data_IF_903576962128
#
_entry.id   IF_903576962128
#
_cell.length_a   1.000
_cell.length_b   1.000
_cell.length_c   1.000
_cell.angle_alpha   90.00
_cell.angle_beta   90.00
_cell.angle_gamma   90.00
#
_symmetry.space_group_name_H-M   'P 1'
#
loop_
_entity.id
_entity.type
_entity.pdbx_description
1 polymer ?
#
# COMPACT_ATOMS: atom_id res chain seq x y z
N UNK A 1 -17.98 4.42 -2.76
CA UNK A 1 -18.35 4.17 -1.53
C UNK A 1 -16.64 2.92 -1.57
N UNK A 2 -15.36 3.64 -0.95
CA UNK A 2 -14.58 2.11 -0.77
C UNK A 2 -14.84 0.96 0.38
N UNK A 3 -14.29 0.39 -0.39
CA UNK A 3 -14.23 -0.81 0.00
C UNK A 3 -12.88 -2.06 0.07
N UNK A 4 -12.57 -2.49 1.13
CA UNK A 4 -11.50 -3.68 0.83
C UNK A 4 -12.06 -5.60 1.13
N UNK A 5 -11.51 -5.71 0.45
CA UNK A 5 -11.59 -7.10 0.11
C UNK A 5 -10.56 -8.06 -0.01
N UNK A 6 -10.63 -9.11 0.62
CA UNK A 6 -8.95 -10.24 0.64
C UNK A 6 -8.74 -10.65 -0.60
N UNK A 7 -7.62 -10.41 -1.08
CA UNK A 7 -7.36 -10.48 -2.10
C UNK A 7 -7.19 -12.28 -2.78
N UNK A 8 -7.45 -12.82 -4.16
CA UNK A 8 -7.68 -13.65 -4.25
C UNK A 8 -6.50 -14.02 -5.48
N UNK A 9 -6.37 -15.51 -5.94
CA UNK A 9 -5.43 -15.58 -7.43
C UNK A 9 -6.54 -15.10 -8.48
N UNK A 10 -7.29 -15.00 -8.02
CA UNK A 10 -8.68 -14.48 -9.56
C UNK A 10 -8.15 -13.06 -9.54
N UNK A 11 -7.62 -11.99 -8.50
CA UNK A 11 -7.28 -10.78 -8.85
C UNK A 11 -6.27 -10.07 -9.22
N UNK A 12 -4.94 -11.69 -9.76
CA UNK A 12 -3.92 -11.34 -10.53
C UNK A 12 -3.75 -10.47 -11.21
N UNK A 13 -4.82 -10.47 -12.28
CA UNK A 13 -4.76 -9.74 -13.17
C UNK A 13 -5.33 -8.07 -12.92
N UNK A 14 -5.89 -7.92 -12.38
CA UNK A 14 -6.04 -6.21 -12.00
C UNK A 14 -5.25 -5.83 -11.13
N UNK A 15 -4.50 -6.47 -10.10
CA UNK A 15 -3.14 -6.56 -9.32
C UNK A 15 -2.09 -5.63 -9.95
N UNK A 16 -1.49 -6.49 -11.67
CA UNK A 16 -0.85 -6.60 -12.14
C UNK A 16 -0.96 -5.25 -13.16
N UNK A 17 -2.13 -5.08 -13.20
CA UNK A 17 -2.60 -3.92 -14.26
C UNK A 17 -2.37 -2.15 -13.33
N UNK A 18 -2.70 -2.22 -11.73
CA UNK A 18 -2.54 -1.17 -10.52
C UNK A 18 -1.44 -1.26 -10.66
N UNK A 19 -0.04 -2.17 -10.86
CA UNK A 19 1.21 -1.97 -10.14
C UNK A 19 1.62 -1.80 -11.48
N UNK A 20 1.66 -2.13 -12.62
CA UNK A 20 1.97 -1.52 -13.64
C UNK A 20 2.23 -0.18 -13.79
N UNK A 21 0.91 0.17 -14.02
CA UNK A 21 0.44 1.98 -14.42
C UNK A 21 1.35 2.83 -12.69
N UNK A 22 1.06 2.17 -12.16
CA UNK A 22 1.67 3.47 -10.66
C UNK A 22 3.13 2.77 -11.04
N UNK A 23 3.62 2.07 -11.38
CA UNK A 23 5.20 1.66 -12.05
C UNK A 23 5.62 2.55 -12.72
N UNK A 24 4.82 2.78 -13.98
CA UNK A 24 5.23 3.84 -15.36
C UNK A 24 4.90 5.14 -14.81
N UNK A 25 4.31 5.34 -13.56
CA UNK A 25 4.22 6.94 -13.35
C UNK A 25 5.93 7.79 -12.74
N UNK A 26 6.77 6.68 -12.06
CA UNK A 26 7.63 6.87 -11.45
C UNK A 26 8.88 6.83 -12.74
N UNK A 27 8.39 6.11 -13.83
CA UNK A 27 9.45 5.29 -14.81
C UNK A 27 8.48 6.20 -15.92
N UNK A 28 8.78 7.27 -16.63
CA UNK A 28 8.15 6.91 -18.20
C UNK A 28 8.84 5.68 -19.30
N UNK A 29 9.70 5.36 -18.84
CA UNK A 29 10.25 4.09 -19.89
C UNK A 29 9.62 2.70 -20.04
N UNK A 30 8.88 2.70 -18.98
CA UNK A 30 8.19 1.35 -18.34
C UNK A 30 7.24 0.98 -19.76
N UNK A 31 6.95 0.15 -20.46
CA UNK A 31 6.02 -0.55 -21.18
C UNK A 31 4.86 -0.95 -19.97
N UNK A 32 3.74 -0.70 -19.88
CA UNK A 32 2.78 -0.93 -18.81
C UNK A 32 2.92 -2.37 -19.42
N UNK A 33 2.30 -2.92 -21.01
CA UNK A 33 1.48 -4.15 -21.26
C UNK A 33 2.80 -5.02 -20.94
N UNK A 34 4.09 -4.63 -21.11
CA UNK A 34 5.06 -5.93 -20.94
C UNK A 34 5.33 -5.90 -19.34
N UNK A 35 5.64 -4.53 -18.64
CA UNK A 35 5.76 -4.64 -16.94
C UNK A 35 3.79 -5.98 -16.33
N UNK A 36 2.81 -5.40 -16.97
CA UNK A 36 1.82 -6.08 -16.61
C UNK A 36 1.85 -7.70 -16.86
N UNK A 37 2.44 -8.25 -17.84
CA UNK A 37 2.34 -9.38 -18.20
C UNK A 37 3.57 -10.33 -17.52
N UNK A 38 4.70 -9.70 -17.37
CA UNK A 38 5.65 -9.95 -16.32
C UNK A 38 5.24 -9.79 -15.27
N UNK A 39 4.41 -9.60 -14.39
CA UNK A 39 3.80 -8.85 -13.09
C UNK A 39 2.59 -10.68 -12.78
N UNK A 40 1.93 -10.89 -13.57
CA UNK A 40 1.05 -11.69 -13.80
C UNK A 40 1.66 -13.13 -13.37
N UNK A 41 3.09 -13.13 -14.63
CA UNK A 41 4.02 -14.54 -14.10
C UNK A 41 4.44 -14.39 -12.52
N UNK A 42 4.78 -13.24 -11.81
CA UNK A 42 5.35 -13.55 -10.74
C UNK A 42 4.70 -13.32 -9.21
N UNK A 43 3.63 -12.58 -9.46
CA UNK A 43 2.55 -12.42 -8.34
C UNK A 43 1.96 -13.28 -7.59
N UNK A 44 1.46 -14.82 -8.82
CA UNK A 44 1.49 -15.88 -7.90
C UNK A 44 1.91 -16.40 -6.68
N UNK A 45 3.58 -16.22 -6.85
CA UNK A 45 4.42 -16.07 -5.64
C UNK A 45 4.15 -15.66 -4.08
N UNK A 46 3.45 -14.63 -4.16
CA UNK A 46 2.51 -13.78 -2.77
C UNK A 46 1.80 -14.67 -2.28
N UNK A 47 0.97 -15.52 -3.29
CA UNK A 47 -0.59 -16.30 -2.86
C UNK A 47 0.45 -17.67 -2.03
N UNK A 48 -0.16 -18.12 -1.02
CA UNK A 48 0.59 -19.45 -0.82
C UNK A 48 1.50 -19.59 0.43
N UNK A 49 2.22 -18.55 0.92
CA UNK A 49 2.66 -18.28 1.87
C UNK A 49 2.11 -18.17 3.70
N UNK A 50 2.33 -18.80 3.84
CA UNK A 50 2.17 -18.89 5.19
C UNK A 50 2.20 -17.82 5.71
N UNK A 51 1.75 -16.48 6.00
CA UNK A 51 2.36 -14.87 6.56
C UNK A 51 0.57 -14.84 7.41
N UNK A 52 0.33 -15.62 8.37
CA UNK A 52 -0.83 -15.15 8.66
C UNK A 52 -1.08 -13.78 9.17
N UNK A 53 -0.05 -13.13 9.77
CA UNK A 53 -0.12 -11.73 9.68
C UNK A 53 0.01 -10.35 8.73
N UNK A 54 0.11 -11.05 7.95
CA UNK A 54 0.07 -9.76 6.23
C UNK A 54 -1.50 -10.77 5.68
N UNK A 55 -1.99 -9.27 5.51
CA UNK A 55 -3.22 -9.46 5.00
C UNK A 55 -3.17 -8.40 3.67
N UNK A 56 -3.07 -9.18 2.12
CA UNK A 56 -3.39 -8.33 0.93
C UNK A 56 -4.75 -8.10 0.68
N UNK A 57 -5.41 -6.48 0.45
CA UNK A 57 -6.91 -6.76 0.02
C UNK A 57 -6.63 -5.88 -1.04
N UNK A 58 -7.93 -6.04 -2.20
CA UNK A 58 -7.96 -5.53 -3.27
C UNK A 58 -8.82 -4.10 -2.55
N UNK A 59 -8.54 -2.83 -3.04
CA UNK A 59 -9.56 -1.59 -2.66
C UNK A 59 -10.46 -1.43 -4.05
N UNK A 60 -11.46 -1.51 -3.37
CA UNK A 60 -12.53 -1.57 -4.72
C UNK A 60 -13.47 -0.33 -4.60
N UNK A 61 -13.88 0.89 -5.34
CA UNK A 61 -14.37 2.08 -5.54
C UNK A 61 -15.55 1.48 -6.04
N UNK A 62 -17.05 1.97 -5.48
CA UNK A 62 -17.96 1.46 -6.45
C UNK A 62 -17.53 -0.44 -7.57
N UNK A 63 -17.81 -1.28 -6.75
CA UNK A 63 -17.50 -2.70 -7.21
C UNK A 63 -16.27 -2.29 -8.09
N UNK A 64 -15.71 -1.50 -8.05
CA UNK A 64 -14.30 -1.65 -8.88
C UNK A 64 -12.89 -1.81 -8.54
N UNK A 65 -11.83 -2.82 -8.66
CA UNK A 65 -10.48 -2.95 -8.00
C UNK A 65 -9.63 -1.87 -8.45
N UNK A 66 -9.73 -0.88 -7.69
CA UNK A 66 -8.91 0.72 -8.20
C UNK A 66 -7.05 0.42 -7.55
N UNK A 67 -7.18 -0.45 -6.66
CA UNK A 67 -5.71 -0.29 -5.96
C UNK A 67 -5.44 -2.16 -4.66
N UNK A 68 -4.46 -1.52 -4.08
CA UNK A 68 -4.11 -2.78 -3.43
C UNK A 68 -3.89 -2.02 -2.24
N UNK A 69 -3.83 -2.99 -0.75
CA UNK A 69 -3.08 -2.53 -0.06
C UNK A 69 -2.48 -3.71 1.20
N UNK A 70 -1.84 -3.46 1.31
CA UNK A 70 -0.82 -4.97 2.09
C UNK A 70 -0.85 -4.13 3.65
N UNK A 71 -0.90 -5.06 4.64
CA UNK A 71 -0.95 -4.74 5.60
C UNK A 71 -0.29 -5.77 6.96
N UNK A 72 0.61 -5.55 7.47
CA UNK A 72 0.98 -6.74 8.33
C UNK A 72 0.28 -5.99 9.90
N UNK A 73 -0.38 -7.33 10.38
CA UNK A 73 -0.75 -6.89 11.55
C UNK A 73 0.24 -7.80 13.02
N UNK A 74 1.20 -7.14 13.40
CA UNK A 74 2.34 -7.94 14.52
C UNK A 74 1.83 -7.70 15.93
N UNK A 75 1.76 -7.99 17.12
CA UNK A 75 1.21 -8.19 18.32
C UNK A 75 1.73 -6.72 18.81
N UNK A 76 2.96 -6.32 18.35
CA UNK A 76 3.33 -5.19 18.87
C UNK A 76 3.39 -3.84 17.88
N UNK A 77 2.60 -3.89 16.66
CA UNK A 77 3.08 -2.85 15.98
C UNK A 77 2.10 -3.16 14.79
N UNK A 78 1.71 -2.10 13.72
CA UNK A 78 0.72 -2.36 12.60
C UNK A 78 2.00 -1.67 11.38
N UNK A 79 2.31 -2.68 10.19
CA UNK A 79 3.05 -2.53 9.37
C UNK A 79 1.92 -2.30 8.08
N UNK A 80 2.11 -1.22 7.31
CA UNK A 80 1.50 -0.57 6.05
C UNK A 80 2.98 -1.26 5.31
N UNK A 81 2.77 -2.42 4.62
CA UNK A 81 3.53 -2.95 3.64
C UNK A 81 3.30 -2.48 2.31
N UNK A 82 2.29 -2.10 2.16
CA UNK A 82 2.09 -1.11 0.44
C UNK A 82 0.94 -0.94 0.49
N UNK A 83 0.86 0.81 -0.38
CA UNK A 83 -0.34 0.97 -0.84
C UNK A 83 -0.21 1.73 -1.88
N UNK A 84 -1.14 0.82 -2.95
CA UNK A 84 -1.19 1.23 -4.71
C UNK A 84 -2.52 2.08 -5.24
N UNK A 85 -2.64 3.18 -5.46
CA UNK A 85 -4.10 3.62 -6.64
C UNK A 85 -3.84 3.20 -7.55
N UNK A 86 -4.18 3.18 -8.78
CA UNK A 86 -4.53 3.26 -9.77
C UNK A 86 -4.15 4.66 -10.88
N UNK A 87 -3.62 5.00 -11.41
CA UNK A 87 -3.42 6.27 -11.55
C UNK A 87 -4.40 7.08 -11.70
N UNK A 88 -5.65 6.56 -12.29
CA UNK A 88 -6.85 6.87 -12.90
C UNK A 88 -7.65 7.30 -11.44
N UNK A 89 -7.74 6.85 -10.59
CA UNK A 89 -8.37 6.97 -9.10
C UNK A 89 -7.53 7.76 -8.03
N UNK A 90 -6.41 8.05 -8.56
CA UNK A 90 -5.59 9.03 -7.47
C UNK A 90 -6.07 10.24 -7.07
N UNK A 91 -5.52 11.26 -6.21
CA UNK A 91 -6.11 12.54 -6.14
C UNK A 91 -8.24 12.51 -5.75
N UNK A 92 -8.31 11.54 -5.30
CA UNK A 92 -9.50 11.13 -4.91
C UNK A 92 -9.95 10.95 -3.20
N UNK A 93 -9.16 11.14 -2.35
CA UNK A 93 -8.63 10.90 -1.30
C UNK A 93 -8.96 9.32 -0.49
N UNK A 94 -8.82 8.48 -1.74
CA UNK A 94 -8.61 7.08 -0.87
C UNK A 94 -7.41 6.52 -0.30
N UNK A 95 -6.33 6.81 -0.45
CA UNK A 95 -5.07 6.47 -0.18
C UNK A 95 -5.11 7.03 1.38
N UNK A 96 -5.51 8.34 1.61
CA UNK A 96 -5.61 8.94 3.24
C UNK A 96 -6.43 8.60 3.62
N UNK A 97 -7.97 8.04 3.16
CA UNK A 97 -9.14 7.64 3.82
C UNK A 97 -8.61 6.61 4.47
N UNK A 98 -8.22 5.13 3.55
CA UNK A 98 -7.95 3.94 4.16
C UNK A 98 -6.34 4.13 5.32
N UNK A 99 -5.45 4.99 5.10
CA UNK A 99 -4.25 5.37 6.41
C UNK A 99 -5.01 6.36 7.34
N UNK A 100 -6.02 6.53 7.05
CA UNK A 100 -6.20 7.35 8.05
C UNK A 100 -7.27 6.18 9.26
N UNK A 101 -8.12 5.31 8.47
CA UNK A 101 -8.62 4.15 9.24
C UNK A 101 -7.16 3.50 10.30
N UNK A 102 -6.08 2.84 9.20
CA UNK A 102 -5.22 2.37 9.99
C UNK A 102 -4.80 3.51 11.58
N UNK A 103 -4.62 4.44 11.04
CA UNK A 103 -4.22 5.21 12.31
C UNK A 103 -5.11 5.15 13.51
N UNK A 104 -6.45 4.88 13.13
CA UNK A 104 -7.26 5.17 14.66
C UNK A 104 -7.51 3.54 15.00
N UNK A 105 -6.97 2.61 14.13
CA UNK A 105 -6.78 1.31 14.62
C UNK A 105 -5.60 0.93 15.37
N UNK A 106 -4.64 1.44 14.95
CA UNK A 106 -3.36 1.92 15.74
C UNK A 106 -3.45 2.63 17.00
N UNK A 107 -4.47 3.78 17.15
CA UNK A 107 -5.03 4.31 18.57
C UNK A 107 -5.85 3.13 19.34
N UNK A 108 -6.80 2.54 19.05
CA UNK A 108 -7.59 2.00 19.63
C UNK A 108 -7.50 0.35 19.95
N UNK A 109 -5.69 -0.14 19.25
CA UNK A 109 -5.32 -1.05 20.17
C UNK A 109 -3.65 -0.85 20.73
N UNK A 110 -3.79 0.58 20.91
CA UNK A 110 -2.34 0.81 21.36
C UNK A 110 -1.04 0.56 20.74
N UNK A 111 -1.25 0.69 19.17
CA UNK A 111 -0.27 0.30 18.40
C UNK A 111 0.31 1.19 17.61
N UNK A 112 1.43 1.81 17.53
CA UNK A 112 2.45 2.31 16.55
C UNK A 112 1.69 1.90 14.91
N UNK A 113 1.75 2.87 14.22
CA UNK A 113 1.71 2.53 12.51
C UNK A 113 2.79 3.14 12.29
N UNK A 114 3.47 1.62 11.26
CA UNK A 114 4.90 2.12 10.29
C UNK A 114 4.92 1.68 9.21
N UNK A 115 5.38 2.23 8.73
CA UNK A 115 5.52 1.94 7.03
C UNK A 115 6.97 2.52 6.62
N UNK A 116 7.39 1.91 5.58
CA UNK A 116 8.69 2.32 4.74
C UNK A 116 8.54 3.12 3.56
N UNK A 117 9.52 3.98 3.07
CA UNK A 117 9.16 4.99 2.24
C UNK A 117 10.24 5.20 1.57
N UNK A 118 10.03 5.03 -0.12
CA UNK A 118 11.17 4.76 -0.50
C UNK A 118 11.97 6.28 -0.83
N UNK A 119 13.46 7.06 -0.59
CA UNK A 119 13.95 7.88 -0.28
C UNK A 119 13.37 9.11 -1.57
N UNK A 120 13.49 8.25 -2.66
CA UNK A 120 13.03 9.11 -4.12
C UNK A 120 11.52 9.53 -4.05
N UNK A 121 10.54 9.20 -3.30
CA UNK A 121 9.39 9.09 -3.28
C UNK A 121 8.62 10.52 -2.41
N UNK A 122 9.37 11.28 -2.89
CA UNK A 122 9.09 12.41 -1.87
C UNK A 122 7.70 12.89 -1.77
N UNK A 123 6.13 12.60 -2.63
CA UNK A 123 5.21 12.75 -2.70
C UNK A 123 4.61 11.99 -1.58
N UNK A 124 5.26 10.87 -1.58
CA UNK A 124 4.25 9.62 -0.75
C UNK A 124 4.64 10.27 1.06
N UNK A 125 6.25 10.70 0.74
CA UNK A 125 6.64 11.05 2.15
C UNK A 125 6.15 12.36 2.59
N UNK A 126 5.79 13.47 1.43
CA UNK A 126 4.96 14.45 2.51
C UNK A 126 3.37 14.25 2.81
N UNK A 127 3.08 13.49 1.98
CA UNK A 127 1.74 13.08 2.32
C UNK A 127 1.63 12.25 3.75
N UNK A 128 2.74 11.35 4.12
CA UNK A 128 2.43 10.57 5.67
C UNK A 128 2.92 11.98 6.71
N UNK A 129 3.97 12.95 6.17
CA UNK A 129 4.08 13.68 7.18
C UNK A 129 2.83 15.07 7.45
N UNK A 130 2.35 15.24 6.66
CA UNK A 130 0.88 16.07 6.78
C UNK A 130 0.24 15.21 7.74
N UNK A 131 -0.14 13.80 7.71
CA UNK A 131 -0.81 12.85 8.28
C UNK A 131 -0.21 12.90 9.80
N UNK A 132 0.63 12.93 10.08
CA UNK A 132 1.38 13.01 11.16
C UNK A 132 2.47 12.15 11.51
N UNK A 133 3.48 11.30 10.81
CA UNK A 133 4.38 10.23 10.65
C UNK A 133 5.63 11.05 11.13
N UNK A 134 5.97 10.49 11.62
CA UNK A 134 7.77 11.26 12.12
C UNK A 134 8.72 10.03 11.50
N UNK A 135 9.89 10.26 10.90
CA UNK A 135 11.09 9.82 10.82
C UNK A 135 11.29 8.61 11.86
N UNK A 136 11.44 7.77 12.21
CA UNK A 136 12.53 7.33 13.59
C UNK A 136 13.28 6.57 12.46
N UNK A 137 13.92 6.25 11.35
CA UNK A 137 15.25 5.72 10.94
C UNK A 137 15.44 5.11 9.70
N UNK A 138 16.14 4.89 8.79
CA UNK A 138 16.10 4.87 7.75
C UNK A 138 17.47 3.88 7.18
N UNK A 139 17.49 3.52 5.74
CA UNK A 139 18.35 2.42 5.26
C UNK A 139 18.78 3.20 3.58
N UNK A 140 19.63 2.64 3.03
CA UNK A 140 20.07 3.41 1.59
C UNK A 140 18.97 3.50 1.00
N UNK A 141 18.06 2.70 0.96
CA UNK A 141 17.32 2.98 -0.13
C UNK A 141 15.08 3.84 0.26
N UNK A 142 15.18 3.26 2.03
CA UNK A 142 13.83 3.90 2.44
C UNK A 142 13.95 4.83 3.57
N UNK A 143 13.02 5.80 4.28
CA UNK A 143 12.97 6.04 5.03
C UNK A 143 12.06 5.14 5.78
N UNK A 144 12.51 5.22 7.18
CA UNK A 144 11.29 4.45 7.92
C UNK A 144 10.46 5.36 8.48
N UNK A 145 9.31 5.62 8.87
CA UNK A 145 8.16 6.39 9.43
C UNK A 145 7.09 5.82 10.26
N UNK A 146 6.69 5.86 11.26
CA UNK A 146 5.57 6.20 12.11
C UNK A 146 4.98 7.01 12.52
N UNK A 147 3.46 6.22 13.28
CA UNK A 147 2.57 7.40 13.76
C UNK A 147 2.32 6.77 15.17
N UNK A 148 2.55 7.64 15.99
CA UNK A 148 2.21 6.65 17.71
C UNK A 148 0.82 6.99 18.04
N UNK A 149 0.61 5.29 18.89
CA UNK A 149 -1.12 5.46 19.30
C UNK A 149 -1.28 6.74 19.76
N UNK A 150 -0.55 7.65 20.12
CA UNK A 150 -0.88 8.50 21.24
C UNK A 150 -0.65 9.56 20.68
N UNK A 151 -0.60 10.01 19.42
CA UNK A 151 -0.35 10.90 18.87
C UNK A 151 -1.54 11.44 18.34
#
# INVERSE_FOLDING_TARGET
>A
MIRLRTATPDDIPALANVLANVQAQTDPSIDVEKARKSMIDSIPSYFGKDEPESLLSMIELDDKPVGRLRVVRFEDRIFLGGIQIHPDFQNKGIGTHLIKALIEEGRATGKPLQLDVERTNTRARQLYERLGFQRYGESETDIHMQISPRS
#
